data_IF_103814866822
#
_entry.id   IF_103814866822
#
_cell.length_a   1.000
_cell.length_b   1.000
_cell.length_c   1.000
_cell.angle_alpha   90.00
_cell.angle_beta   90.00
_cell.angle_gamma   90.00
#
_symmetry.space_group_name_H-M   'P 1'
#
loop_
_entity.id
_entity.type
_entity.pdbx_description
1 polymer ?
#
# COMPACT_ATOMS: atom_id res chain seq x y z
N UNK A 1 18.20 14.91 36.26
CA UNK A 1 17.61 14.43 35.30
C UNK A 1 17.95 13.54 35.24
N UNK A 2 16.91 12.48 35.22
CA UNK A 2 17.21 11.06 35.00
C UNK A 2 16.94 10.93 33.20
N UNK A 3 18.34 10.26 32.42
CA UNK A 3 18.10 10.24 31.12
C UNK A 3 17.31 8.78 30.50
N UNK A 4 16.56 9.44 29.63
CA UNK A 4 15.68 8.29 28.87
C UNK A 4 16.81 7.13 28.63
N UNK A 5 16.90 6.23 29.00
CA UNK A 5 17.62 4.65 28.44
C UNK A 5 16.83 4.17 27.32
N UNK A 6 17.77 4.62 25.97
CA UNK A 6 17.13 4.97 24.60
C UNK A 6 17.26 2.71 24.11
N UNK A 7 16.10 1.70 24.92
CA UNK A 7 16.18 0.74 24.83
C UNK A 7 14.39 0.66 24.56
N UNK A 8 13.86 1.11 23.48
CA UNK A 8 12.61 0.82 23.56
C UNK A 8 12.96 0.26 22.27
N UNK A 9 13.12 -1.06 22.13
CA UNK A 9 13.06 -2.15 20.99
C UNK A 9 11.53 -2.08 20.35
N UNK A 10 11.54 -0.87 19.46
CA UNK A 10 9.82 -1.77 18.97
C UNK A 10 9.97 -3.01 18.17
N UNK A 11 9.09 -3.94 18.61
CA UNK A 11 9.16 -5.01 17.56
C UNK A 11 8.35 -4.43 16.78
N UNK A 12 8.78 -4.43 15.18
CA UNK A 12 7.83 -3.81 14.38
C UNK A 12 7.46 -5.60 13.46
N UNK A 13 6.01 -5.84 14.26
CA UNK A 13 5.67 -7.24 13.66
C UNK A 13 5.58 -7.02 11.89
N UNK A 14 5.44 -6.28 11.23
CA UNK A 14 5.65 -5.90 9.96
C UNK A 14 6.26 -4.59 9.45
N UNK A 15 7.36 -4.66 9.19
CA UNK A 15 8.33 -3.70 8.97
C UNK A 15 7.82 -3.30 7.66
N UNK A 16 7.79 -4.11 6.13
CA UNK A 16 7.18 -3.93 4.98
C UNK A 16 5.58 -3.78 4.78
N UNK A 17 5.10 -4.24 5.98
CA UNK A 17 3.31 -4.18 5.76
C UNK A 17 3.34 -5.81 5.55
N UNK A 18 2.10 -6.34 5.21
CA UNK A 18 1.62 -7.60 4.71
C UNK A 18 2.06 -7.91 3.11
N UNK A 19 2.29 -8.63 2.68
CA UNK A 19 2.70 -9.02 1.44
C UNK A 19 1.56 -9.58 0.52
N UNK A 20 0.72 -10.73 1.12
CA UNK A 20 -0.63 -11.34 0.80
C UNK A 20 -1.55 -9.98 0.65
N UNK A 21 -1.51 -9.10 1.63
CA UNK A 21 -2.59 -7.96 1.50
C UNK A 21 -2.29 -7.24 0.72
N UNK A 22 -1.27 -6.77 0.40
CA UNK A 22 -0.21 -5.70 -0.56
C UNK A 22 -0.93 -6.42 -2.27
N UNK A 23 -0.53 -7.85 -1.98
CA UNK A 23 -0.57 -8.58 -3.50
C UNK A 23 -1.97 -8.24 -3.99
N UNK A 24 -3.54 -8.57 -2.86
CA UNK A 24 -4.29 -8.57 -3.11
C UNK A 24 -5.01 -7.07 -3.39
N UNK A 25 -4.77 -6.40 -3.01
CA UNK A 25 -5.11 -4.96 -3.83
C UNK A 25 -4.22 -4.69 -4.98
N UNK A 26 -3.00 -4.70 -5.53
CA UNK A 26 -2.67 -5.03 -6.30
C UNK A 26 -3.32 -5.92 -7.88
N UNK A 27 -4.01 -7.00 -7.27
CA UNK A 27 -4.33 -7.59 -7.96
C UNK A 27 -5.69 -7.18 -8.88
N UNK A 28 -6.41 -6.72 -7.34
CA UNK A 28 -8.12 -5.86 -7.43
C UNK A 28 -7.90 -4.52 -8.28
N UNK A 29 -6.20 -3.74 -8.55
CA UNK A 29 -6.46 -2.95 -9.34
C UNK A 29 -6.26 -3.39 -10.75
N UNK A 30 -5.28 -4.25 -10.64
CA UNK A 30 -4.97 -5.15 -12.36
C UNK A 30 -6.61 -5.52 -12.90
N UNK A 31 -7.58 -6.11 -12.08
CA UNK A 31 -8.93 -6.87 -12.82
C UNK A 31 -9.39 -5.19 -12.87
N UNK A 32 -9.49 -4.28 -12.37
CA UNK A 32 -10.54 -3.30 -12.70
C UNK A 32 -10.15 -2.15 -13.65
N UNK A 33 -8.94 -2.42 -13.68
CA UNK A 33 -8.14 -1.29 -14.61
C UNK A 33 -8.57 -2.25 -16.24
N UNK A 34 -8.51 -3.72 -16.34
CA UNK A 34 -9.27 -4.29 -17.51
C UNK A 34 -10.38 -4.49 -17.62
N UNK A 35 -11.59 -4.36 -16.75
CA UNK A 35 -12.43 -4.50 -16.97
C UNK A 35 -13.93 -3.81 -16.64
N UNK A 36 -13.33 -3.13 -15.35
CA UNK A 36 -14.43 -1.59 -15.04
C UNK A 36 -13.80 -0.38 -15.81
N UNK A 37 -15.25 0.70 -16.22
CA UNK A 37 -15.11 1.27 -17.07
C UNK A 37 -14.60 2.67 -16.51
N UNK A 38 -14.94 2.27 -15.38
CA UNK A 38 -14.89 3.65 -14.38
C UNK A 38 -13.61 4.07 -13.89
N UNK A 39 -12.93 2.59 -13.68
CA UNK A 39 -11.81 2.62 -13.46
C UNK A 39 -10.77 2.92 -14.82
N UNK A 40 -10.88 2.57 -15.66
CA UNK A 40 -10.07 2.70 -16.63
C UNK A 40 -10.24 4.66 -17.06
N UNK A 41 -11.33 4.86 -17.08
CA UNK A 41 -11.44 6.08 -17.35
C UNK A 41 -10.80 7.21 -16.43
N UNK A 42 -10.86 6.77 -15.25
CA UNK A 42 -9.96 7.55 -14.22
C UNK A 42 -8.42 6.89 -14.40
N UNK A 43 -7.91 6.19 -14.45
CA UNK A 43 -6.62 6.03 -15.19
C UNK A 43 -6.17 6.78 -16.26
N UNK A 44 -6.25 7.05 -17.52
CA UNK A 44 -6.73 7.75 -18.24
C UNK A 44 -6.37 8.97 -18.07
N UNK A 45 -7.14 9.28 -17.83
CA UNK A 45 -7.20 10.90 -17.07
C UNK A 45 -5.76 11.13 -15.86
N UNK A 46 -5.53 10.13 -15.36
CA UNK A 46 -4.66 10.54 -14.25
C UNK A 46 -3.25 10.40 -15.07
N UNK A 47 -2.55 9.42 -15.88
CA UNK A 47 -1.69 8.84 -16.76
C UNK A 47 -1.34 10.37 -18.05
N UNK A 48 -2.72 10.80 -18.13
CA UNK A 48 -2.14 12.47 -19.02
C UNK A 48 -2.16 13.68 -18.68
N UNK A 49 -2.18 13.79 -16.96
CA UNK A 49 -1.65 14.65 -16.32
C UNK A 49 -0.74 14.61 -16.16
#
# INVERSE_FOLDING_TARGET
>A
MPASSGKTVRHRLNRGGSREANNALWTIALVRMRSDPRTRIYVDRRTGE
#
